data_IF_622687095820
#
_entry.id   IF_622687095820
#
_cell.length_a   1.000
_cell.length_b   1.000
_cell.length_c   1.000
_cell.angle_alpha   90.00
_cell.angle_beta   90.00
_cell.angle_gamma   90.00
#
_symmetry.space_group_name_H-M   'P 1'
#
loop_
_entity.id
_entity.type
_entity.pdbx_description
1 polymer ?
#
# COMPACT_ATOMS: atom_id res chain seq x y z
N UNK A 1 -11.26 20.59 -5.96
CA UNK A 1 -12.75 19.92 -5.30
C UNK A 1 -12.35 18.67 -5.83
N UNK A 2 -11.33 17.72 -5.12
CA UNK A 2 -10.64 16.33 -5.66
C UNK A 2 -9.99 15.86 -4.20
N UNK A 3 -10.29 15.73 -3.27
CA UNK A 3 -9.88 14.95 -2.08
C UNK A 3 -11.38 14.43 -1.13
N UNK A 4 -11.97 13.35 -2.22
CA UNK A 4 -13.03 12.56 -1.17
C UNK A 4 -12.02 11.72 -1.00
N UNK A 5 -12.18 11.40 0.91
CA UNK A 5 -11.75 10.41 1.38
C UNK A 5 -12.71 9.32 1.25
N UNK A 6 -12.78 8.00 1.38
CA UNK A 6 -13.48 6.80 1.07
C UNK A 6 -12.86 6.03 2.24
N UNK A 7 -13.51 5.27 2.68
CA UNK A 7 -13.63 4.99 3.78
C UNK A 7 -14.33 3.68 4.04
N UNK A 8 -13.36 2.09 3.61
CA UNK A 8 -14.41 0.84 3.99
C UNK A 8 -14.13 0.34 5.62
N UNK A 9 -15.18 -0.24 6.83
CA UNK A 9 -14.60 -0.65 7.54
C UNK A 9 -14.81 -2.51 7.24
N UNK A 10 -14.24 -3.13 8.10
CA UNK A 10 -14.36 -4.68 7.54
C UNK A 10 -14.03 -5.49 8.90
N UNK A 11 -14.70 -6.57 9.60
CA UNK A 11 -13.62 -7.14 10.42
C UNK A 11 -13.28 -7.78 9.93
N UNK A 12 -11.93 -8.42 10.62
CA UNK A 12 -10.98 -9.08 9.75
C UNK A 12 -10.82 -10.21 11.21
N UNK A 13 -9.87 -10.94 11.19
CA UNK A 13 -9.73 -12.08 12.28
C UNK A 13 -8.25 -12.33 12.07
N UNK A 14 -7.48 -11.52 11.90
CA UNK A 14 -5.87 -11.03 12.17
C UNK A 14 -5.60 -10.22 13.01
N UNK A 15 -4.70 -10.15 13.79
CA UNK A 15 -3.80 -9.34 14.44
C UNK A 15 -3.26 -8.03 14.17
N UNK A 16 -3.76 -6.62 14.65
CA UNK A 16 -2.89 -5.59 14.21
C UNK A 16 -1.50 -5.56 13.26
N UNK A 17 -0.61 -6.17 13.82
CA UNK A 17 0.60 -7.02 13.25
C UNK A 17 0.56 -7.59 12.03
N UNK A 18 0.19 -8.69 11.88
CA UNK A 18 -0.22 -9.17 10.79
C UNK A 18 -0.77 -9.03 9.38
N UNK A 19 -2.04 -7.78 9.77
CA UNK A 19 -2.29 -6.74 8.74
C UNK A 19 -1.03 -5.97 8.17
N UNK A 20 -0.74 -5.57 9.59
CA UNK A 20 0.89 -4.47 9.05
C UNK A 20 1.77 -5.01 8.57
N UNK A 21 2.25 -6.63 8.71
CA UNK A 21 3.48 -6.94 7.78
C UNK A 21 2.51 -6.93 6.06
N UNK A 22 1.23 -7.68 6.15
CA UNK A 22 0.37 -7.21 4.44
C UNK A 22 0.79 -6.55 3.59
N UNK A 23 0.36 -4.73 4.36
CA UNK A 23 0.23 -4.09 3.96
C UNK A 23 1.47 -3.13 3.58
N UNK A 24 2.56 -3.53 4.43
CA UNK A 24 4.68 -2.88 4.78
C UNK A 24 5.04 -3.73 3.22
N UNK A 25 4.18 -5.02 3.15
CA UNK A 25 4.90 -5.84 2.09
C UNK A 25 4.66 -5.38 0.55
N UNK A 26 5.16 -4.11 0.12
CA UNK A 26 4.37 -2.86 -1.20
C UNK A 26 5.27 -3.59 -2.34
N UNK A 27 6.54 -3.96 -2.30
CA UNK A 27 6.93 -4.97 -3.51
C UNK A 27 6.03 -5.97 -3.78
N UNK A 28 5.53 -6.53 -3.29
CA UNK A 28 4.50 -7.63 -3.22
C UNK A 28 3.23 -7.60 -4.02
N UNK A 29 2.88 -6.31 -3.85
CA UNK A 29 0.76 -5.86 -3.97
C UNK A 29 0.83 -6.49 -5.30
N UNK A 30 1.84 -6.60 -6.66
CA UNK A 30 1.16 -7.02 -8.10
C UNK A 30 0.97 -8.45 -8.06
N UNK A 31 1.35 -9.35 -6.50
CA UNK A 31 1.06 -10.74 -6.87
C UNK A 31 -0.47 -10.61 -5.84
N UNK A 32 -0.50 -9.89 -5.29
CA UNK A 32 -2.36 -10.15 -4.60
C UNK A 32 -3.09 -8.47 -4.10
N UNK A 33 -2.48 -7.90 -4.55
CA UNK A 33 -3.42 -6.40 -4.94
C UNK A 33 -4.27 -7.06 -6.16
N UNK A 34 -6.08 -6.83 -6.31
CA UNK A 34 -6.69 -6.88 -7.80
C UNK A 34 -6.24 -5.46 -8.25
N UNK A 35 -5.66 -5.65 -9.82
CA UNK A 35 -5.32 -4.52 -10.85
C UNK A 35 -4.19 -4.02 -10.96
N UNK A 36 -3.31 -4.28 -9.44
CA UNK A 36 -1.59 -3.88 -9.39
C UNK A 36 -0.87 -4.69 -10.84
N UNK A 37 -0.79 -4.08 -11.68
CA UNK A 37 0.11 -4.88 -12.72
C UNK A 37 1.28 -4.83 -12.27
N UNK A 38 2.13 -4.10 -11.47
CA UNK A 38 3.52 -3.76 -10.87
C UNK A 38 3.61 -2.64 -9.75
N UNK A 39 4.51 -3.56 -8.54
CA UNK A 39 4.79 -2.50 -7.87
C UNK A 39 6.35 -2.86 -7.51
N UNK A 40 7.29 -1.50 -7.59
CA UNK A 40 8.38 -2.03 -7.34
C UNK A 40 9.14 -0.45 -5.94
N UNK A 41 10.15 -1.04 -5.19
CA UNK A 41 10.50 -0.07 -4.59
C UNK A 41 11.48 0.76 -5.34
N UNK A 42 11.68 2.06 -4.94
CA UNK A 42 12.45 2.54 -6.31
C UNK A 42 13.38 3.00 -5.35
N UNK A 43 13.20 3.17 -4.33
CA UNK A 43 14.32 4.09 -3.03
C UNK A 43 13.88 3.62 -1.84
N UNK A 44 14.73 3.88 -0.48
CA UNK A 44 14.30 3.25 0.70
C UNK A 44 15.08 4.53 1.00
N UNK A 45 14.38 5.59 1.61
CA UNK A 45 14.47 7.11 2.64
C UNK A 45 14.92 6.78 3.76
N UNK A 46 15.87 8.10 4.35
CA UNK A 46 17.11 7.87 5.78
C UNK A 46 16.19 7.44 6.91
N UNK A 47 15.12 8.38 6.71
CA UNK A 47 13.80 8.64 7.43
C UNK A 47 12.66 7.25 7.81
N UNK A 48 13.14 5.99 7.18
CA UNK A 48 12.55 5.14 7.00
C UNK A 48 11.64 4.99 6.21
N UNK A 49 10.53 6.00 5.38
CA UNK A 49 9.95 5.91 4.49
C UNK A 49 10.41 5.32 3.34
N UNK A 50 9.68 4.94 2.49
CA UNK A 50 10.04 4.50 1.03
C UNK A 50 9.52 4.95 0.10
N UNK A 51 10.37 5.08 -1.01
CA UNK A 51 9.19 5.56 -2.43
C UNK A 51 9.33 4.57 -3.21
N UNK A 52 8.02 4.22 -4.16
CA UNK A 52 7.08 2.78 -4.34
C UNK A 52 6.87 3.30 -5.49
N UNK A 53 6.96 2.80 -6.59
CA UNK A 53 6.02 2.60 -8.47
C UNK A 53 4.96 2.23 -8.04
N UNK A 54 3.81 1.96 -8.52
CA UNK A 54 2.74 1.23 -8.69
C UNK A 54 2.20 1.21 -9.96
N UNK A 55 2.28 0.56 -10.08
CA UNK A 55 1.31 0.80 -11.85
C UNK A 55 -0.36 -0.23 -12.02
N UNK A 56 -1.22 0.53 -11.78
CA UNK A 56 -2.38 0.49 -11.42
C UNK A 56 -3.39 0.01 -13.11
N UNK A 57 -3.62 -1.36 -13.76
CA UNK A 57 -4.47 -1.78 -14.77
C UNK A 57 -5.96 -1.67 -14.49
N UNK A 58 -6.83 -0.57 -15.30
CA UNK A 58 -7.83 -1.00 -15.38
C UNK A 58 -8.54 -0.71 -16.62
N UNK A 59 -9.15 -1.74 -17.30
CA UNK A 59 -9.98 -2.26 -18.40
C UNK A 59 -8.51 -2.01 -19.92
N UNK A 60 -8.69 -1.06 -20.37
CA UNK A 60 -7.81 -0.40 -21.24
C UNK A 60 -6.59 0.65 -21.20
N UNK A 61 -6.51 1.39 -19.99
CA UNK A 61 -6.08 1.86 -19.42
C UNK A 61 -5.15 1.50 -18.17
N UNK A 62 -3.93 1.61 -18.47
CA UNK A 62 -2.61 1.81 -16.86
C UNK A 62 -2.25 2.71 -17.07
N UNK A 63 -2.03 3.46 -15.83
CA UNK A 63 -1.96 4.19 -14.95
C UNK A 63 -0.61 4.40 -14.08
N UNK A 64 0.54 4.54 -14.17
CA UNK A 64 1.81 4.79 -13.36
C UNK A 64 1.72 5.83 -12.15
N UNK A 65 1.93 5.93 -11.34
CA UNK A 65 2.53 6.59 -10.14
C UNK A 65 3.48 6.36 -9.01
N UNK A 66 4.19 7.55 -8.23
CA UNK A 66 5.21 7.46 -7.23
C UNK A 66 4.42 7.15 -5.88
N UNK A 67 4.20 6.73 -5.52
CA UNK A 67 3.90 6.67 -3.56
C UNK A 67 5.06 6.95 -2.79
N UNK A 68 5.10 7.52 -1.93
CA UNK A 68 5.91 8.08 -1.00
C UNK A 68 5.18 7.23 0.35
N UNK A 69 5.85 6.36 0.96
CA UNK A 69 4.77 5.12 1.93
C UNK A 69 5.67 5.26 3.39
N UNK A 70 5.07 6.39 4.60
CA UNK A 70 5.34 6.09 5.77
C UNK A 70 5.04 4.47 6.40
N UNK A 71 6.10 4.14 7.39
CA UNK A 71 5.93 3.12 7.80
C UNK A 71 5.31 3.65 9.60
N UNK A 72 4.25 3.30 9.79
CA UNK A 72 3.83 3.34 11.69
C UNK A 72 3.28 1.98 11.69
N UNK A 73 4.36 1.63 12.93
CA UNK A 73 3.72 0.51 13.59
C UNK A 73 2.58 0.36 14.19
N UNK A 74 1.89 -0.82 14.39
CA UNK A 74 0.53 -0.64 15.47
C UNK A 74 1.02 0.31 16.61
N UNK A 75 0.95 0.79 17.29
CA UNK A 75 1.11 0.99 18.94
C UNK A 75 -0.29 0.20 19.35
N UNK A 76 -0.15 -0.65 20.46
CA UNK A 76 -1.02 -1.19 20.97
C UNK A 76 -2.20 -0.61 21.32
N UNK A 77 -3.78 -1.65 20.22
CA UNK A 77 -5.00 -0.72 20.66
C UNK A 77 -5.16 -2.19 21.55
N UNK A 78 -5.94 -1.56 23.16
CA UNK A 78 -6.65 -2.46 23.81
C UNK A 78 -7.55 -3.09 22.98
#
# INVERSE_FOLDING_TARGET
DVHRNFARLAKIRYSPEQLFAVVAAVDLYQDFVPWCQQSKIVRHNVDGSLDAELQIGFKFFVESYMSHVEMKKPRHIK
#
